data_IF_315679549860
#
_entry.id   IF_315679549860
#
_cell.length_a   1.000
_cell.length_b   1.000
_cell.length_c   1.000
_cell.angle_alpha   90.00
_cell.angle_beta   90.00
_cell.angle_gamma   90.00
#
_symmetry.space_group_name_H-M   'P 1'
#
loop_
_entity.id
_entity.type
_entity.pdbx_description
1 polymer ?
#
# COMPACT_ATOMS: atom_id res chain seq x y z
N UNK A 1 -0.03 -11.70 17.02
CA UNK A 1 -0.33 -11.05 18.44
C UNK A 1 -2.18 -10.65 17.54
N UNK A 2 -2.20 -10.61 16.19
CA UNK A 2 -4.11 -10.75 15.90
C UNK A 2 -4.40 -11.86 16.60
N UNK A 3 -4.49 -13.16 16.06
CA UNK A 3 -4.64 -14.22 16.37
C UNK A 3 -4.70 -14.50 18.25
N UNK A 4 -3.45 -14.11 18.90
CA UNK A 4 -4.13 -14.55 20.38
C UNK A 4 -5.05 -12.93 20.63
N UNK A 5 -5.15 -12.10 20.07
CA UNK A 5 -6.82 -11.36 20.84
C UNK A 5 -7.59 -11.97 20.21
N UNK A 6 -7.72 -12.86 18.88
CA UNK A 6 -8.91 -13.43 18.75
C UNK A 6 -9.63 -14.16 19.59
N UNK A 7 -8.61 -14.86 20.06
CA UNK A 7 -8.41 -16.12 20.50
C UNK A 7 -9.02 -15.48 22.39
N UNK A 8 -8.49 -14.68 22.78
CA UNK A 8 -9.27 -14.27 23.75
C UNK A 8 -10.22 -13.19 23.90
N UNK A 9 -11.25 -13.49 22.20
CA UNK A 9 -12.92 -13.45 22.64
C UNK A 9 -12.82 -11.67 21.72
N UNK A 10 -11.75 -11.08 21.26
CA UNK A 10 -11.92 -9.71 20.97
C UNK A 10 -12.58 -9.39 19.47
N UNK A 11 -13.46 -8.88 19.79
CA UNK A 11 -14.34 -9.11 17.99
C UNK A 11 -14.13 -8.25 17.30
N UNK A 12 -13.09 -6.87 17.53
CA UNK A 12 -13.10 -5.95 16.27
C UNK A 12 -11.36 -5.75 16.45
N UNK A 13 -10.47 -5.84 15.62
CA UNK A 13 -8.93 -5.83 15.69
C UNK A 13 -8.34 -5.33 14.82
N UNK A 14 -7.48 -3.92 15.22
CA UNK A 14 -7.49 -3.08 14.17
C UNK A 14 -5.45 -3.24 14.26
N UNK A 15 -4.87 -3.41 12.99
CA UNK A 15 -3.64 -3.86 12.52
C UNK A 15 -2.78 -2.97 11.79
N UNK A 16 -1.93 -2.08 12.03
CA UNK A 16 -0.98 -2.23 11.42
C UNK A 16 -0.34 -2.85 10.09
N UNK A 17 0.21 -2.10 8.94
CA UNK A 17 0.62 -3.18 7.86
C UNK A 17 1.86 -3.51 8.20
N UNK A 18 2.27 -4.52 7.85
CA UNK A 18 1.41 -6.16 7.11
C UNK A 18 1.12 -6.21 8.06
N UNK A 19 0.35 -7.76 8.06
CA UNK A 19 -0.38 -8.67 8.60
C UNK A 19 -0.02 -9.36 9.26
N UNK A 20 1.29 -9.76 7.97
CA UNK A 20 2.24 -11.03 8.57
C UNK A 20 3.24 -11.10 6.72
N UNK A 21 4.04 -12.24 7.29
CA UNK A 21 5.20 -12.31 6.34
C UNK A 21 5.48 -13.08 5.32
N UNK A 22 4.73 -14.57 5.85
CA UNK A 22 4.45 -15.60 5.07
C UNK A 22 2.79 -16.01 4.77
N UNK A 23 3.00 -15.95 3.46
CA UNK A 23 1.15 -16.78 3.15
C UNK A 23 0.59 -17.44 3.88
N UNK A 24 1.33 -18.62 4.35
CA UNK A 24 0.78 -19.32 5.89
C UNK A 24 -0.15 -17.95 7.00
N UNK A 25 1.10 -17.10 7.44
CA UNK A 25 0.78 -16.18 8.25
C UNK A 25 -1.11 -15.54 7.66
N UNK A 26 -0.81 -15.25 6.54
CA UNK A 26 -2.46 -14.47 6.45
C UNK A 26 -3.51 -15.71 6.20
N UNK A 27 -3.24 -16.52 5.86
CA UNK A 27 -4.08 -17.75 5.83
C UNK A 27 -4.91 -18.37 7.44
N UNK A 28 -4.08 -18.15 8.28
CA UNK A 28 -3.80 -18.15 9.91
C UNK A 28 -5.02 -17.70 10.58
N UNK A 29 -4.67 -15.95 9.59
CA UNK A 29 -5.35 -14.69 10.05
C UNK A 29 -6.75 -14.38 9.50
N UNK A 30 -6.81 -15.05 8.44
CA UNK A 30 -8.16 -14.80 7.62
C UNK A 30 -9.22 -16.39 8.41
N UNK A 31 -8.66 -17.14 8.78
CA UNK A 31 -8.81 -18.46 9.42
C UNK A 31 -9.47 -18.50 10.99
N UNK A 32 -8.60 -17.51 11.78
CA UNK A 32 -9.16 -17.31 12.82
C UNK A 32 -10.24 -16.37 12.91
N UNK A 33 -10.31 -15.01 12.17
CA UNK A 33 -10.99 -13.97 12.08
C UNK A 33 -12.62 -14.80 12.02
N UNK A 34 -12.63 -15.54 10.69
CA UNK A 34 -13.67 -16.44 10.59
C UNK A 34 -13.96 -17.53 11.36
N UNK A 35 -13.22 -18.37 12.07
CA UNK A 35 -13.66 -19.04 13.58
C UNK A 35 -13.97 -18.35 14.48
N UNK A 36 -13.72 -17.32 15.03
CA UNK A 36 -14.30 -16.55 16.03
C UNK A 36 -15.16 -15.34 15.93
N UNK A 37 -16.07 -15.60 14.59
CA UNK A 37 -16.73 -14.74 14.02
C UNK A 37 -16.04 -13.02 14.30
N UNK A 38 -14.93 -12.37 14.20
CA UNK A 38 -14.39 -11.59 13.96
C UNK A 38 -13.77 -10.60 13.07
N UNK A 39 -13.92 -8.96 13.19
CA UNK A 39 -13.40 -7.93 12.28
C UNK A 39 -11.97 -8.11 12.31
N UNK A 40 -11.32 -8.21 11.56
CA UNK A 40 -9.80 -7.35 11.91
C UNK A 40 -9.60 -6.56 10.33
N UNK A 41 -8.91 -5.07 10.96
CA UNK A 41 -9.46 -3.95 9.74
C UNK A 41 -7.65 -3.86 9.63
N UNK A 42 -7.35 -3.56 8.88
CA UNK A 42 -6.04 -3.14 7.75
C UNK A 42 -6.06 -1.58 8.34
N UNK A 43 -5.06 -0.70 9.46
CA UNK A 43 -4.91 0.77 9.43
C UNK A 43 -4.58 1.21 8.32
N UNK A 44 -4.26 0.82 7.03
CA UNK A 44 -3.48 1.47 5.59
C UNK A 44 -4.47 2.88 5.72
N UNK A 45 -3.71 3.76 6.02
CA UNK A 45 -4.16 5.30 6.22
C UNK A 45 -3.90 6.15 4.73
N UNK A 46 -2.91 5.60 3.75
CA UNK A 46 -2.99 5.74 2.24
C UNK A 46 -4.14 6.02 1.92
N UNK A 47 -5.27 4.80 1.98
CA UNK A 47 -6.65 4.97 1.03
C UNK A 47 -7.54 6.13 1.51
N UNK A 48 -7.35 6.41 2.80
CA UNK A 48 -8.06 7.94 3.13
C UNK A 48 -7.19 8.98 2.02
N UNK A 49 -5.94 9.79 2.02
CA UNK A 49 -5.40 9.94 1.43
C UNK A 49 -6.62 11.07 0.57
N UNK A 50 -6.37 12.30 0.78
CA UNK A 50 -8.19 13.20 -0.01
C UNK A 50 -7.59 13.26 -1.42
N UNK A 51 -6.72 13.07 -1.99
CA UNK A 51 -6.56 13.39 -3.39
C UNK A 51 -7.18 11.55 -3.48
N UNK A 52 -6.51 11.00 -3.22
CA UNK A 52 -6.90 9.29 -3.47
C UNK A 52 -8.11 8.71 -3.36
N UNK A 53 -8.89 9.48 -2.54
CA UNK A 53 -10.34 9.38 -2.14
C UNK A 53 -11.30 10.30 -3.19
N UNK A 54 -10.52 11.28 -3.75
CA UNK A 54 -11.04 12.19 -4.78
C UNK A 54 -11.65 11.67 -6.22
N UNK A 55 -10.31 10.79 -6.44
CA UNK A 55 -10.33 9.61 -7.45
C UNK A 55 -10.81 8.76 -7.61
N UNK A 56 -10.98 8.13 -5.85
CA UNK A 56 -12.19 7.05 -6.28
C UNK A 56 -13.69 7.53 -6.30
N UNK A 57 -13.75 8.75 -5.64
CA UNK A 57 -15.42 9.19 -6.22
C UNK A 57 -15.34 9.71 -7.88
N UNK A 58 -14.26 9.99 -8.67
CA UNK A 58 -14.31 10.09 -9.90
C UNK A 58 -14.72 9.04 -10.39
N UNK A 59 -14.13 7.70 -9.95
CA UNK A 59 -14.19 6.47 -10.78
C UNK A 59 -15.54 6.15 -10.51
N UNK A 60 -16.02 6.05 -9.44
CA UNK A 60 -17.57 5.55 -8.97
C UNK A 60 -18.69 6.50 -9.96
N UNK A 61 -18.20 7.85 -10.33
CA UNK A 61 -19.08 8.53 -11.26
C UNK A 61 -18.83 8.15 -12.44
N UNK A 62 -17.91 7.34 -12.69
CA UNK A 62 -17.72 6.97 -14.35
C UNK A 62 -16.59 7.75 -15.36
N UNK A 63 -16.38 8.66 -14.27
CA UNK A 63 -15.63 9.51 -15.08
C UNK A 63 -14.07 9.47 -16.24
N UNK A 64 -13.84 8.14 -15.63
CA UNK A 64 -12.66 7.46 -15.97
C UNK A 64 -13.32 6.43 -17.37
N UNK A 65 -14.42 6.32 -17.31
CA UNK A 65 -14.78 4.84 -18.20
C UNK A 65 -14.17 3.54 -17.61
N UNK A 66 -14.19 2.38 -18.08
CA UNK A 66 -14.07 1.17 -17.96
C UNK A 66 -12.47 1.14 -17.50
N UNK A 67 -12.39 1.29 -16.16
CA UNK A 67 -11.15 0.63 -15.42
C UNK A 67 -10.06 -0.36 -16.08
N UNK A 68 -8.73 0.04 -16.75
CA UNK A 68 -8.25 -0.80 -17.89
C UNK A 68 -6.97 -1.11 -17.13
N UNK A 69 -5.85 0.39 -16.38
CA UNK A 69 -4.46 -0.08 -15.84
C UNK A 69 -4.25 0.69 -14.65
N UNK A 70 -3.77 0.27 -13.80
CA UNK A 70 -3.26 1.12 -12.64
C UNK A 70 -1.76 0.71 -12.12
N UNK A 71 -1.82 1.93 -11.82
CA UNK A 71 -0.43 1.96 -10.46
C UNK A 71 -0.22 2.81 -9.49
N UNK A 72 0.46 2.14 -8.18
CA UNK A 72 1.39 2.70 -7.23
C UNK A 72 2.02 1.95 -6.68
N UNK A 73 2.71 2.54 -5.63
CA UNK A 73 3.97 1.81 -4.75
C UNK A 73 4.35 2.28 -3.56
N UNK A 74 5.49 2.30 -3.15
CA UNK A 74 6.00 2.97 -1.79
C UNK A 74 7.22 2.92 -2.21
N UNK A 75 7.76 4.26 -2.34
CA UNK A 75 8.91 5.14 -3.15
C UNK A 75 9.57 6.06 -2.40
N UNK A 76 10.09 6.00 -1.54
CA UNK A 76 10.90 6.67 -0.28
C UNK A 76 12.16 6.48 0.30
N UNK A 77 12.57 7.55 -0.02
CA UNK A 77 13.71 7.33 0.28
C UNK A 77 14.21 6.79 1.45
N UNK A 78 14.41 5.98 1.99
CA UNK A 78 14.71 5.10 3.56
C UNK A 78 15.95 4.59 3.99
N UNK A 79 17.13 5.55 3.58
CA UNK A 79 18.38 5.14 3.93
C UNK A 79 18.71 5.80 5.07
N UNK A 80 18.07 7.13 5.35
CA UNK A 80 18.54 7.55 6.92
C UNK A 80 17.40 6.78 7.63
N UNK A 81 16.30 6.35 7.59
CA UNK A 81 15.58 5.39 8.34
C UNK A 81 16.33 4.25 8.51
N UNK A 82 16.96 3.57 7.36
CA UNK A 82 17.44 1.90 7.80
C UNK A 82 18.85 2.61 8.10
N UNK A 83 19.30 3.24 8.70
CA UNK A 83 20.81 3.70 9.26
C UNK A 83 20.43 4.58 9.87
N UNK A 84 21.51 4.44 10.96
CA UNK A 84 21.53 6.03 12.13
C UNK A 84 22.64 5.69 12.82
N UNK A 85 23.19 6.56 13.57
CA UNK A 85 24.77 6.39 14.57
C UNK A 85 23.90 5.74 16.21
N UNK A 86 22.75 5.64 16.34
CA UNK A 86 22.12 4.82 17.23
C UNK A 86 21.28 5.61 18.09
N UNK A 87 21.89 6.85 17.91
CA UNK A 87 21.41 8.08 19.04
C UNK A 87 20.35 9.04 18.45
N UNK A 88 20.82 8.58 17.25
CA UNK A 88 19.59 9.57 16.73
C UNK A 88 18.12 8.60 15.62
N UNK A 89 17.19 8.89 15.91
CA UNK A 89 15.74 8.07 14.50
C UNK A 89 15.96 8.01 13.51
N UNK A 90 16.81 9.23 12.87
CA UNK A 90 17.13 9.20 11.12
C UNK A 90 19.15 9.45 11.10
N UNK A 91 19.19 9.10 10.52
CA UNK A 91 20.48 9.46 9.61
C UNK A 91 21.60 9.44 11.04
N UNK A 92 22.66 10.85 10.67
CA UNK A 92 23.77 10.56 11.27
C UNK A 92 24.91 9.72 10.95
N UNK A 93 24.91 8.56 10.73
CA UNK A 93 25.45 7.04 11.41
C UNK A 93 24.99 5.98 10.01
N UNK A 94 25.59 5.06 10.08
CA UNK A 94 25.52 3.89 9.15
C UNK A 94 25.61 2.40 10.30
N UNK A 95 24.60 2.77 11.47
CA UNK A 95 24.67 1.49 11.89
C UNK A 95 23.52 0.98 11.99
N UNK A 96 22.58 -0.08 12.24
CA UNK A 96 21.89 -0.48 11.85
C UNK A 96 21.41 -1.77 13.17
N UNK A 97 20.45 -2.52 13.41
CA UNK A 97 20.23 -4.14 14.05
C UNK A 97 20.63 -3.67 15.50
N UNK A 98 21.08 -4.18 16.13
CA UNK A 98 21.41 -4.33 17.88
C UNK A 98 21.81 -2.92 17.93
N UNK A 99 22.76 -2.02 16.82
CA UNK A 99 23.47 -1.07 17.11
C UNK A 99 22.68 0.50 16.75
N UNK A 100 21.22 -0.29 15.83
CA UNK A 100 20.74 0.89 15.46
C UNK A 100 19.82 0.99 16.30
N UNK A 101 18.59 2.25 16.33
CA UNK A 101 17.82 3.02 16.67
C UNK A 101 16.35 2.96 16.17
N UNK A 102 15.35 2.95 16.71
CA UNK A 102 14.04 2.60 15.94
C UNK A 102 13.93 1.61 14.62
N UNK A 103 13.66 2.00 13.72
CA UNK A 103 13.43 1.37 12.12
C UNK A 103 14.49 0.63 11.68
N UNK A 104 15.57 1.03 12.12
CA UNK A 104 17.19 0.63 11.77
C UNK A 104 17.05 -0.45 12.53
N UNK A 105 16.50 -1.18 13.50
CA UNK A 105 16.89 -2.13 13.81
C UNK A 105 16.02 -3.43 13.09
N UNK A 106 15.26 -3.54 12.59
CA UNK A 106 14.57 -4.12 11.55
C UNK A 106 14.40 -4.14 10.35
N UNK A 107 14.30 -3.24 9.73
CA UNK A 107 14.07 -2.87 8.35
C UNK A 107 15.36 -3.39 7.70
N UNK A 108 16.47 -3.00 8.22
CA UNK A 108 17.87 -2.76 7.55
C UNK A 108 17.91 -4.63 6.99
N UNK A 109 17.78 -5.13 8.47
CA UNK A 109 17.50 -6.94 8.36
C UNK A 109 16.85 -7.68 7.55
N UNK A 110 15.67 -6.60 6.95
CA UNK A 110 14.74 -7.36 6.04
C UNK A 110 15.61 -6.66 4.67
N UNK A 111 16.43 -5.95 4.33
CA UNK A 111 16.91 -5.60 3.22
C UNK A 111 18.11 -6.47 2.82
N UNK A 112 18.65 -7.13 3.82
CA UNK A 112 19.27 -8.12 3.81
C UNK A 112 19.32 -9.40 3.61
N UNK A 113 18.29 -9.48 4.00
CA UNK A 113 17.48 -10.70 4.08
C UNK A 113 16.55 -11.38 2.98
N UNK A 114 16.00 -10.45 2.54
CA UNK A 114 14.79 -10.42 1.61
C UNK A 114 14.72 -9.73 0.54
N UNK A 115 13.89 -10.31 -0.79
CA UNK A 115 14.08 -9.49 -2.09
C UNK A 115 12.60 -9.07 -2.46
N UNK A 116 11.61 -8.71 -2.48
CA UNK A 116 10.78 -8.31 -2.58
C UNK A 116 9.79 -6.95 -2.40
N UNK A 117 8.92 -6.54 -2.73
CA UNK A 117 8.05 -5.42 -2.28
C UNK A 117 7.56 -5.78 -0.81
N UNK A 118 7.71 -5.29 -0.11
CA UNK A 118 8.58 -5.54 1.25
C UNK A 118 7.17 -4.28 1.86
N UNK A 119 6.67 -3.24 1.33
CA UNK A 119 6.25 -2.27 1.88
C UNK A 119 4.92 -1.85 0.58
N UNK A 120 3.93 -3.13 0.21
CA UNK A 120 3.15 -3.01 -0.54
C UNK A 120 1.56 -2.23 -0.83
N UNK A 121 1.14 -2.43 0.62
CA UNK A 121 0.25 -1.62 1.15
C UNK A 121 -0.59 -0.11 0.84
N UNK A 122 0.45 0.64 1.25
CA UNK A 122 0.59 1.68 0.73
C UNK A 122 0.11 2.28 -0.83
N UNK A 123 0.60 1.45 -1.80
CA UNK A 123 0.61 1.84 -3.26
C UNK A 123 -0.57 0.70 -3.85
N UNK A 124 -0.77 -0.52 -3.05
CA UNK A 124 -1.96 -1.26 -3.53
C UNK A 124 -3.55 -1.18 -2.84
N UNK A 125 -3.05 -0.56 -1.55
CA UNK A 125 -4.59 0.09 -1.47
C UNK A 125 -5.66 0.62 -1.72
N UNK A 126 -5.24 1.80 -1.69
CA UNK A 126 -5.82 3.02 -2.79
C UNK A 126 -6.39 2.39 -4.13
N UNK A 127 -5.68 2.28 -4.87
CA UNK A 127 -6.02 1.36 -6.27
C UNK A 127 -6.72 0.20 -6.52
N UNK A 128 -6.30 -0.51 -4.93
CA UNK A 128 -7.57 -2.21 -5.41
C UNK A 128 -8.84 -1.70 -4.65
N UNK A 129 -9.02 -0.38 -3.97
CA UNK A 129 -10.66 0.09 -4.06
C UNK A 129 -11.38 0.44 -5.19
N UNK A 130 -10.63 1.13 -6.53
CA UNK A 130 -11.01 1.74 -7.38
C UNK A 130 -11.44 0.99 -8.12
N UNK A 131 -11.13 -0.92 -8.22
CA UNK A 131 -11.37 -1.53 -8.79
C UNK A 131 -11.75 -2.98 -7.83
N UNK A 132 -12.62 -2.81 -6.40
CA UNK A 132 -13.44 -3.29 -5.91
C UNK A 132 -12.88 -4.92 -5.57
N UNK A 133 -11.69 -4.42 -5.08
CA UNK A 133 -10.56 -5.72 -5.53
C UNK A 133 -11.12 -7.06 -3.46
N UNK A 134 -11.66 -8.20 -3.81
CA UNK A 134 -12.46 -8.87 -3.27
C UNK A 134 -13.81 -8.53 -2.75
N UNK A 135 -14.47 -7.69 -3.98
CA UNK A 135 -16.01 -6.93 -3.85
C UNK A 135 -16.13 -7.30 -5.15
N UNK A 136 -16.38 -8.11 -6.13
CA UNK A 136 -16.64 -8.39 -7.52
C UNK A 136 -15.39 -8.54 -8.46
N UNK A 137 -14.44 -8.61 -8.14
CA UNK A 137 -13.00 -8.40 -8.57
C UNK A 137 -11.65 -9.15 -7.83
N UNK A 138 -10.61 -9.62 -8.24
CA UNK A 138 -9.73 -10.20 -7.36
C UNK A 138 -8.18 -10.14 -7.93
N UNK A 139 -7.19 -10.21 -7.26
CA UNK A 139 -5.82 -10.52 -7.74
C UNK A 139 -6.41 -11.59 -8.43
N UNK A 140 -5.42 -12.26 -9.80
CA UNK A 140 -5.02 -13.43 -10.62
C UNK A 140 -3.55 -13.89 -10.27
N UNK A 141 -3.16 -12.81 -10.61
CA UNK A 141 -1.56 -13.42 -11.19
C UNK A 141 -0.77 -12.06 -11.05
N UNK A 142 0.66 -12.10 -9.82
CA UNK A 142 1.70 -11.96 -10.10
C UNK A 142 2.83 -11.88 -10.54
N UNK A 143 3.65 -10.63 -10.58
CA UNK A 143 5.20 -11.24 -11.44
C UNK A 143 5.68 -10.27 -11.09
N UNK A 144 6.97 -10.55 -10.68
CA UNK A 144 7.99 -9.32 -9.73
C UNK A 144 9.55 -9.49 -10.39
N UNK A 145 10.18 -8.05 -10.64
CA UNK A 145 11.39 -8.07 -10.90
C UNK A 145 11.97 -7.46 -9.96
N UNK A 146 13.27 -7.42 -9.88
CA UNK A 146 14.32 -7.01 -8.82
C UNK A 146 15.61 -6.27 -9.99
N UNK A 147 15.92 -5.10 -9.30
CA UNK A 147 17.22 -4.27 -9.74
C UNK A 147 18.05 -4.79 -8.75
N UNK A 148 19.56 -4.69 -9.76
CA UNK A 148 20.73 -4.86 -8.73
C UNK A 148 20.54 -3.60 -7.24
N UNK A 149 21.40 -4.23 -6.96
CA UNK A 149 21.65 -3.39 -5.35
C UNK A 149 22.51 -2.69 -5.46
N UNK A 150 23.22 -1.41 -4.61
CA UNK A 150 23.80 -0.79 -4.78
C UNK A 150 23.85 0.87 -4.01
N UNK A 151 22.35 0.60 -4.01
CA UNK A 151 21.90 2.04 -3.12
C UNK A 151 22.25 2.22 -1.47
N UNK A 152 22.09 1.13 -0.98
CA UNK A 152 22.74 0.78 0.43
C UNK A 152 23.97 0.72 0.10
N UNK A 153 24.80 -0.25 0.19
CA UNK A 153 26.28 -0.34 0.11
C UNK A 153 26.63 1.32 -0.04
N UNK A 154 26.48 1.95 -1.51
CA UNK A 154 26.56 3.35 -1.72
C UNK A 154 26.67 4.27 -0.51
N UNK A 155 25.44 3.95 0.08
CA UNK A 155 24.78 5.55 1.01
C UNK A 155 26.16 4.92 2.34
N UNK A 156 26.30 4.01 3.11
CA UNK A 156 27.33 3.40 3.59
C UNK A 156 28.44 3.62 3.70
N UNK A 157 28.89 3.34 2.72
CA UNK A 157 30.31 3.76 2.13
C UNK A 157 30.65 5.39 2.15
N UNK A 158 29.37 6.00 1.25
CA UNK A 158 29.80 7.67 1.82
C UNK A 158 30.10 8.25 2.93
N UNK A 159 28.85 7.69 3.73
CA UNK A 159 28.75 8.22 5.30
C UNK A 159 30.03 7.73 6.38
N UNK A 160 30.01 6.22 5.92
CA UNK A 160 30.52 5.74 7.41
C UNK A 160 32.77 5.58 6.49
N UNK A 161 32.50 5.07 5.39
CA UNK A 161 33.69 5.13 4.60
C UNK A 161 33.88 3.22 3.94
N UNK A 162 34.59 3.18 3.18
CA UNK A 162 34.86 1.41 2.72
C UNK A 162 35.47 0.76 4.09
N UNK A 163 36.02 1.13 4.71
CA UNK A 163 36.43 0.34 6.16
C UNK A 163 35.38 0.02 7.41
N UNK A 164 34.31 0.60 7.16
CA UNK A 164 33.13 0.47 8.06
C UNK A 164 32.38 -0.99 7.85
N UNK A 165 32.43 -2.17 9.08
CA UNK A 165 31.91 -2.73 9.17
C UNK A 165 30.52 -3.13 8.24
N UNK A 166 29.39 -2.14 8.35
CA UNK A 166 28.45 -2.26 7.72
C UNK A 166 28.51 -2.13 5.70
N UNK A 167 29.75 -1.50 5.62
CA UNK A 167 29.90 -1.44 3.85
C UNK A 167 30.64 -3.07 3.25
N UNK A 168 30.49 -3.74 4.35
CA UNK A 168 31.00 -5.48 4.06
C UNK A 168 29.68 -6.26 4.33
N UNK A 169 28.66 -6.10 4.55
CA UNK A 169 27.42 -6.37 4.11
C UNK A 169 26.70 -6.17 2.83
N UNK A 170 26.49 -7.55 2.78
CA UNK A 170 25.44 -7.88 1.68
C UNK A 170 23.90 -8.00 1.75
N UNK A 171 23.57 -6.86 1.08
CA UNK A 171 22.20 -6.68 0.84
C UNK A 171 21.49 -7.36 -0.35
N UNK A 172 20.31 -8.06 0.00
CA UNK A 172 19.52 -8.27 -0.68
C UNK A 172 18.62 -7.81 -1.76
N UNK A 173 18.18 -6.95 -0.96
CA UNK A 173 16.97 -6.65 -1.69
C UNK A 173 17.27 -5.57 -2.91
N UNK A 174 16.69 -5.88 -3.85
CA UNK A 174 17.03 -5.00 -5.68
C UNK A 174 16.36 -3.64 -4.98
N UNK A 175 17.62 -2.29 -5.39
CA UNK A 175 17.20 -1.20 -5.50
C UNK A 175 15.49 -0.76 -5.69
N UNK A 176 14.94 -1.47 -6.80
CA UNK A 176 14.14 -1.30 -7.35
C UNK A 176 13.26 -2.61 -7.12
N UNK A 177 12.63 -2.66 -6.93
CA UNK A 177 11.39 -3.77 -7.38
C UNK A 177 10.01 -3.77 -7.86
N UNK A 178 9.81 -4.19 -9.18
CA UNK A 178 9.13 -3.84 -10.08
C UNK A 178 7.78 -4.81 -9.99
N UNK A 179 6.83 -4.96 -9.54
CA UNK A 179 5.43 -6.25 -9.39
C UNK A 179 4.44 -5.78 -10.63
N UNK A 180 4.71 -6.91 -11.30
CA UNK A 180 2.81 -6.78 -12.21
C UNK A 180 1.63 -7.43 -11.69
N UNK A 181 1.14 -7.35 -11.75
CA UNK A 181 -0.54 -8.05 -10.81
C UNK A 181 -1.55 -8.03 -12.30
N UNK A 182 -2.08 -9.23 -12.51
CA UNK A 182 -2.98 -8.99 -13.08
C UNK A 182 -4.51 -9.32 -12.41
N UNK A 183 -5.54 -8.84 -12.75
CA UNK A 183 -6.84 -8.85 -12.09
C UNK A 183 -7.75 -10.03 -12.87
N UNK A 184 -8.99 -10.41 -12.37
CA UNK A 184 -9.89 -11.25 -12.70
C UNK A 184 -10.97 -10.31 -14.18
N UNK A 185 -10.75 -9.39 -13.64
CA UNK A 185 -12.03 -8.41 -14.77
C UNK A 185 -11.05 -8.25 -15.69
N UNK A 186 -9.72 -8.09 -15.87
CA UNK A 186 -8.65 -8.06 -16.78
C UNK A 186 -8.30 -6.84 -16.87
N UNK A 187 -8.61 -6.34 -15.56
CA UNK A 187 -6.86 -4.72 -15.69
C UNK A 187 -5.86 -5.43 -14.97
N UNK A 188 -5.11 -4.23 -14.98
CA UNK A 188 -3.50 -4.83 -14.79
C UNK A 188 -2.83 -3.35 -14.03
N UNK A 189 -2.36 -4.11 -12.87
CA UNK A 189 -1.31 -3.12 -11.89
C UNK A 189 -0.10 -3.45 -12.08
N UNK A 190 0.77 -2.11 -11.85
CA UNK A 190 2.24 -1.60 -11.57
C UNK A 190 2.23 -1.83 -10.42
N UNK A 191 3.02 -2.28 -9.66
CA UNK A 191 3.78 -1.77 -8.35
C UNK A 191 4.97 -1.48 -8.43
N UNK A 192 5.74 -0.54 -7.64
CA UNK A 192 7.07 -0.02 -7.62
C UNK A 192 7.50 0.09 -5.98
N UNK A 193 8.05 -0.43 -5.43
CA UNK A 193 9.01 -0.18 -4.17
C UNK A 193 10.58 -0.11 -4.67
N UNK A 194 10.39 1.15 -3.76
CA UNK A 194 11.43 2.14 -3.87
C UNK A 194 12.24 2.27 -3.17
N UNK A 195 13.32 2.32 -2.02
CA UNK A 195 13.35 2.63 -1.09
C UNK A 195 14.83 2.67 -0.39
N UNK A 196 15.63 2.45 -1.71
CA UNK A 196 17.03 2.41 -1.32
C UNK A 196 17.81 3.50 -1.83
N UNK A 197 17.39 4.46 -2.85
CA UNK A 197 17.87 5.21 -3.38
C UNK A 197 17.57 6.38 -3.32
N UNK A 198 18.29 7.82 -4.14
CA UNK A 198 18.07 9.05 -3.25
C UNK A 198 16.43 9.74 -4.18
N UNK A 199 16.01 10.08 -3.87
CA UNK A 199 14.46 10.21 -4.37
C UNK A 199 13.61 11.03 -3.70
N UNK A 200 12.42 12.23 -3.92
CA UNK A 200 11.74 12.47 -3.32
C UNK A 200 10.45 11.88 -2.85
N UNK A 201 9.56 11.93 -1.76
CA UNK A 201 8.35 10.33 -1.29
C UNK A 201 7.51 11.14 -2.73
N UNK A 202 7.32 9.75 -3.42
CA UNK A 202 5.53 9.37 -3.82
C UNK A 202 5.03 8.16 -3.88
N UNK A 203 3.82 7.96 -4.06
CA UNK A 203 3.39 6.81 -4.00
C UNK A 203 3.08 6.40 -5.56
N UNK A 204 3.16 6.61 -6.54
CA UNK A 204 3.51 7.04 -8.39
C UNK A 204 2.01 6.51 -8.59
N UNK A 205 1.37 6.89 -7.83
CA UNK A 205 -0.56 6.58 -8.17
C UNK A 205 -0.52 7.03 -9.80
N UNK A 206 -1.17 6.12 -10.57
CA UNK A 206 -1.89 6.08 -12.20
C UNK A 206 -3.02 5.16 -12.00
N UNK A 207 -4.18 6.60 -12.51
CA UNK A 207 -5.48 5.81 -12.29
C UNK A 207 -5.87 5.78 -13.64
N UNK A 208 -6.30 4.99 -14.94
CA UNK A 208 -6.35 5.11 -16.29
C UNK A 208 -7.59 4.06 -17.06
N UNK A 209 -8.74 4.50 -17.05
CA UNK A 209 -9.78 3.86 -18.04
C UNK A 209 -9.69 4.34 -19.25
N UNK A 210 -10.95 4.03 -19.90
CA UNK A 210 -11.30 4.24 -21.13
C UNK A 210 -11.52 5.64 -21.55
N UNK A 211 -11.72 6.76 -20.84
CA UNK A 211 -12.39 7.94 -20.97
C UNK A 211 -11.05 8.64 -20.23
N UNK A 212 -10.61 8.40 -19.48
CA UNK A 212 -9.37 9.39 -18.45
C UNK A 212 -8.61 8.45 -18.06
N UNK A 213 -7.73 9.71 -17.68
CA UNK A 213 -6.05 9.27 -16.90
C UNK A 213 -5.57 10.16 -15.72
N UNK A 214 -5.80 9.52 -14.89
CA UNK A 214 -4.83 10.52 -13.60
C UNK A 214 -3.29 10.08 -13.26
N UNK A 215 -2.37 10.84 -12.90
CA UNK A 215 -1.21 11.04 -12.38
C UNK A 215 -0.90 12.02 -11.17
N UNK A 216 -0.37 10.85 -10.33
CA UNK A 216 -0.19 11.81 -8.82
C UNK A 216 0.95 12.64 -8.83
N UNK A 217 2.15 11.76 -9.53
CA UNK A 217 3.47 12.18 -9.53
C UNK A 217 3.64 14.07 -10.05
N UNK A 218 3.26 14.02 -11.29
CA UNK A 218 2.86 15.59 -12.29
C UNK A 218 1.70 16.23 -11.23
N UNK A 219 0.61 15.82 -10.72
CA UNK A 219 -0.57 16.27 -10.23
C UNK A 219 -1.33 16.50 -11.72
N UNK A 220 -1.69 15.04 -12.35
CA UNK A 220 -2.24 15.70 -14.01
C UNK A 220 -3.44 14.85 -13.74
N UNK A 221 -3.95 15.35 -14.93
CA UNK A 221 -5.31 14.37 -15.32
C UNK A 221 -6.28 14.78 -16.75
N UNK A 222 -6.46 13.90 -17.38
CA UNK A 222 -7.26 14.12 -18.60
C UNK A 222 -8.54 13.21 -18.43
N UNK A 223 -9.24 14.11 -18.88
CA UNK A 223 -10.40 13.10 -19.06
C UNK A 223 -11.27 13.50 -20.81
N UNK A 224 -11.47 12.14 -21.13
CA UNK A 224 -12.09 12.94 -22.57
C UNK A 224 -13.08 13.77 -22.78
N UNK A 225 -13.63 14.47 -23.80
CA UNK A 225 -14.18 15.54 -23.94
C UNK A 225 -14.76 16.59 -22.69
N UNK A 226 -13.79 16.37 -21.82
CA UNK A 226 -13.71 17.76 -20.58
C UNK A 226 -12.55 18.10 -19.86
N UNK A 227 -11.23 17.39 -20.54
CA UNK A 227 -10.28 18.93 -20.40
C UNK A 227 -10.22 19.47 -21.35
N UNK A 228 -9.63 20.85 -21.09
CA UNK A 228 -9.05 21.96 -21.17
C UNK A 228 -8.81 22.27 -22.71
N UNK A 229 -8.22 21.13 -23.38
CA UNK A 229 -7.44 21.09 -24.48
C UNK A 229 -7.42 19.68 -24.65
N UNK A 230 -7.61 18.78 -26.00
CA UNK A 230 -6.88 17.72 -26.65
C UNK A 230 -5.80 17.32 -26.70
N UNK A 231 -5.36 16.12 -25.94
CA UNK A 231 -3.89 16.04 -26.04
C UNK A 231 -3.10 16.49 -25.14
N UNK A 232 -3.60 17.62 -24.09
CA UNK A 232 -3.14 18.44 -22.95
C UNK A 232 -3.43 17.82 -21.75
N UNK A 233 -2.04 18.09 -20.46
CA UNK A 233 -2.80 17.62 -19.48
C UNK A 233 -3.38 18.72 -18.76
N UNK A 234 -4.82 18.58 -18.06
CA UNK A 234 -5.15 19.51 -17.17
C UNK A 234 -4.38 19.34 -15.59
N UNK A 235 -4.31 20.41 -14.87
CA UNK A 235 -3.91 20.54 -13.36
C UNK A 235 -4.92 19.98 -12.52
N UNK A 236 -4.66 18.71 -11.80
CA UNK A 236 -5.67 17.90 -11.19
C UNK A 236 -6.21 18.61 -10.04
N UNK A 237 -5.51 19.86 -9.95
CA UNK A 237 -6.04 21.08 -8.81
C UNK A 237 -7.41 21.17 -8.68
N UNK A 238 -8.47 21.83 -9.81
CA UNK A 238 -9.70 22.08 -9.96
C UNK A 238 -10.26 20.68 -9.71
N UNK A 239 -10.31 19.90 -10.49
CA UNK A 239 -10.48 18.18 -10.68
C UNK A 239 -10.87 17.84 -9.06
N UNK A 240 -9.67 17.16 -8.34
CA UNK A 240 -9.70 17.42 -7.34
C UNK A 240 -10.15 18.02 -6.21
N UNK A 241 -10.34 19.01 -6.09
CA UNK A 241 -11.56 20.09 -5.32
C UNK A 241 -12.99 20.10 -5.67
N UNK A 242 -13.54 20.03 -7.10
CA UNK A 242 -14.62 19.72 -7.79
C UNK A 242 -15.28 18.32 -7.29
N UNK A 243 -14.58 16.99 -7.23
CA UNK A 243 -14.60 15.63 -6.71
C UNK A 243 -14.16 15.81 -5.42
N UNK A 244 -13.78 16.33 -4.67
CA UNK A 244 -13.36 15.94 -3.83
C UNK A 244 -14.62 14.93 -2.95
N UNK A 245 -14.14 14.04 -1.79
CA UNK A 245 -15.15 12.80 -1.37
C UNK A 245 -15.73 13.12 -0.69
N UNK A 246 -17.14 12.98 -0.30
CA UNK A 246 -18.21 13.75 0.68
C UNK A 246 -17.62 13.07 1.92
N UNK A 247 -17.27 11.91 2.29
CA UNK A 247 -16.29 12.21 3.49
C UNK A 247 -15.36 13.01 4.67
N UNK A 248 -14.45 13.50 3.43
CA UNK A 248 -13.39 14.83 3.44
C UNK A 248 -14.24 16.02 3.68
N UNK A 249 -15.00 16.31 2.60
CA UNK A 249 -15.87 17.19 3.35
C UNK A 249 -16.66 17.75 4.22
N UNK A 250 -17.02 16.40 4.99
CA UNK A 250 -17.76 16.71 5.97
C UNK A 250 -17.00 16.57 7.75
N UNK A 251 -15.54 15.97 7.44
CA UNK A 251 -15.03 15.71 8.29
C UNK A 251 -13.23 16.59 8.31
N UNK A 252 -13.27 17.43 7.37
CA UNK A 252 -12.21 18.26 7.56
C UNK A 252 -11.55 18.98 8.31
N UNK A 253 -12.26 19.54 9.59
CA UNK A 253 -12.49 20.53 10.42
C UNK A 253 -11.59 19.17 11.13
N UNK A 254 -11.96 18.39 11.41
CA UNK A 254 -11.62 17.65 12.97
C UNK A 254 -10.44 17.03 12.23
N UNK A 255 -10.28 16.84 10.82
CA UNK A 255 -8.92 15.79 10.11
C UNK A 255 -7.66 16.85 10.32
N UNK A 256 -7.55 18.18 10.84
CA UNK A 256 -6.95 19.06 10.29
C UNK A 256 -5.64 19.11 10.82
N UNK A 257 -5.45 18.28 12.46
CA UNK A 257 -3.99 18.30 12.89
C UNK A 257 -3.79 16.76 13.59
N UNK A 258 -4.61 15.80 12.44
CA UNK A 258 -4.29 14.66 12.90
C UNK A 258 -3.01 13.78 12.28
N UNK A 259 -2.55 13.43 12.16
CA UNK A 259 -1.17 12.74 11.86
C UNK A 259 -1.25 12.11 10.53
N UNK A 260 -0.23 12.33 9.50
CA UNK A 260 -0.22 11.71 7.94
C UNK A 260 -0.79 12.90 7.15
N UNK A 261 -1.76 14.54 7.32
CA UNK A 261 -2.12 14.57 6.56
C UNK A 261 -3.20 15.09 6.89
N UNK A 262 -4.22 14.17 7.68
CA UNK A 262 -5.59 14.07 7.97
C UNK A 262 -5.47 12.69 7.94
N UNK A 263 -4.68 11.37 7.28
CA UNK A 263 -5.05 10.67 7.11
C UNK A 263 -5.70 9.45 8.83
N UNK A 264 -4.73 9.64 9.24
CA UNK A 264 -4.96 8.92 10.55
C UNK A 264 -6.26 9.35 10.98
N UNK A 265 -6.98 10.32 11.13
CA UNK A 265 -8.15 10.82 11.56
C UNK A 265 -9.12 9.48 10.63
N UNK A 266 -8.73 9.71 9.66
CA UNK A 266 -9.99 8.75 8.75
C UNK A 266 -9.87 6.93 9.13
N UNK A 267 -8.70 6.34 9.11
CA UNK A 267 -8.71 5.74 9.31
C UNK A 267 -8.95 5.31 10.77
N UNK A 268 -8.78 5.56 11.79
CA UNK A 268 -9.14 5.05 13.13
C UNK A 268 -10.57 5.64 13.54
N UNK A 269 -11.34 6.74 12.80
CA UNK A 269 -12.14 6.47 13.04
C UNK A 269 -13.54 5.94 12.34
N UNK A 270 -12.85 5.47 11.00
CA UNK A 270 -13.80 4.13 10.95
C UNK A 270 -13.57 3.34 11.28
N UNK A 271 -12.39 2.97 11.80
CA UNK A 271 -12.32 1.76 12.92
C UNK A 271 -13.23 2.01 14.15
N UNK A 272 -13.19 2.85 14.59
CA UNK A 272 -13.86 2.88 15.80
C UNK A 272 -15.45 3.07 15.84
N UNK A 273 -15.79 3.91 14.19
CA UNK A 273 -17.56 3.77 13.95
C UNK A 273 -17.93 2.61 13.80
N UNK A 274 -16.98 1.76 13.17
CA UNK A 274 -17.37 0.30 12.87
C UNK A 274 -17.58 -0.57 14.23
N UNK A 275 -17.03 -0.61 15.10
CA UNK A 275 -17.27 -1.10 16.35
C UNK A 275 -18.58 -0.50 16.78
N UNK A 276 -18.86 0.92 17.00
CA UNK A 276 -20.09 1.21 17.68
C UNK A 276 -21.12 0.98 16.92
N UNK A 277 -21.17 0.86 15.64
CA UNK A 277 -22.25 0.20 14.68
C UNK A 277 -22.74 -1.30 14.62
N UNK A 278 -21.09 -1.74 14.87
CA UNK A 278 -21.13 -3.18 14.78
C UNK A 278 -21.55 -3.88 13.34
N UNK A 279 -20.84 -3.26 13.01
CA UNK A 279 -20.68 -3.50 11.35
C UNK A 279 -19.38 -4.06 11.23
N UNK A 280 -19.56 -4.55 9.63
CA UNK A 280 -17.83 -4.76 8.89
C UNK A 280 -17.05 -3.48 8.72
N UNK A 281 -15.75 -3.68 8.88
CA UNK A 281 -15.06 -3.04 8.53
C UNK A 281 -14.60 -2.78 7.12
N UNK A 282 -14.21 -1.09 7.01
CA UNK A 282 -14.09 -0.64 5.35
C UNK A 282 -13.09 -1.77 4.82
N UNK A 283 -12.10 -2.26 5.14
CA UNK A 283 -10.76 -2.63 5.02
C UNK A 283 -10.28 -3.89 5.78
N UNK A 284 -10.98 -4.85 5.66
CA UNK A 284 -10.89 -6.56 5.99
C UNK A 284 -10.15 -7.22 6.02
N UNK A 285 -10.40 -8.78 6.67
CA UNK A 285 -8.95 -9.07 6.76
C UNK A 285 -8.80 -10.03 5.21
N UNK A 286 -9.67 -10.26 4.66
CA UNK A 286 -9.97 -10.45 3.42
C UNK A 286 -8.57 -9.33 2.24
N UNK A 287 -8.77 -8.04 2.32
CA UNK A 287 -7.71 -6.85 1.98
C UNK A 287 -6.88 -6.94 2.37
N UNK A 288 -6.68 -7.17 3.93
CA UNK A 288 -5.54 -7.16 4.81
C UNK A 288 -4.15 -8.59 4.60
N UNK A 289 -4.97 -9.55 4.12
CA UNK A 289 -4.51 -10.60 3.54
C UNK A 289 -3.82 -10.91 2.18
N UNK A 290 -4.45 -10.17 1.33
CA UNK A 290 -4.42 -9.81 -0.52
C UNK A 290 -3.47 -8.99 -0.42
N UNK A 291 -3.86 -7.80 0.33
CA UNK A 291 -2.66 -6.12 0.04
C UNK A 291 -1.27 -6.97 0.30
N UNK A 292 -1.26 -8.00 2.01
CA UNK A 292 0.18 -8.18 2.73
C UNK A 292 1.02 -9.38 1.95
N UNK A 293 -0.01 -10.17 0.98
CA UNK A 293 0.29 -11.37 0.62
C UNK A 293 1.88 -10.79 -0.66
N UNK A 294 1.40 -9.81 -1.38
CA UNK A 294 2.20 -9.41 -2.19
C UNK A 294 3.73 -9.03 -1.96
N UNK A 295 4.07 -9.06 -0.71
CA UNK A 295 5.12 -8.99 -0.17
C UNK A 295 5.48 -10.74 -0.39
N UNK A 296 5.33 -11.74 0.05
CA UNK A 296 5.83 -13.26 -0.38
C UNK A 296 5.83 -13.69 -1.74
N UNK A 297 4.51 -13.33 -2.78
CA UNK A 297 4.67 -13.33 -4.01
C UNK A 297 5.42 -12.68 -4.64
N UNK A 298 5.89 -11.35 -4.26
CA UNK A 298 7.07 -10.95 -5.07
C UNK A 298 7.87 -11.32 -5.35
N UNK A 299 8.60 -12.06 -3.80
CA UNK A 299 9.40 -12.89 -3.43
C UNK A 299 9.94 -13.99 -4.21
N UNK A 300 8.62 -14.89 -3.85
CA UNK A 300 8.14 -16.25 -4.90
C UNK A 300 9.00 -15.60 -6.17
N UNK A 301 8.39 -15.00 -6.28
CA UNK A 301 8.10 -14.66 -8.29
C UNK A 301 9.79 -14.26 -8.43
N UNK A 302 10.63 -13.42 -7.96
CA UNK A 302 12.10 -13.23 -7.99
C UNK A 302 12.64 -14.36 -7.74
N UNK A 303 12.48 -15.16 -6.74
CA UNK A 303 13.27 -16.46 -6.33
C UNK A 303 13.24 -17.45 -7.59
N UNK A 304 12.24 -17.57 -8.49
CA UNK A 304 11.81 -18.52 -9.45
C UNK A 304 12.43 -18.22 -10.65
N UNK A 305 13.15 -16.76 -11.09
CA UNK A 305 13.60 -16.52 -12.11
C UNK A 305 12.37 -15.42 -12.71
N UNK A 306 11.63 -15.04 -11.82
CA UNK A 306 10.81 -13.78 -12.46
C UNK A 306 9.58 -14.47 -13.09
N UNK A 307 9.17 -15.90 -12.36
CA UNK A 307 8.15 -16.35 -13.23
C UNK A 307 6.70 -16.05 -12.44
N UNK A 308 5.66 -15.55 -13.36
CA UNK A 308 4.17 -15.58 -12.65
C UNK A 308 4.03 -16.51 -11.87
N UNK A 309 3.14 -15.89 -10.57
CA UNK A 309 3.00 -16.86 -9.27
C UNK A 309 1.15 -16.63 -9.85
N UNK A 310 0.63 -18.07 -9.12
CA UNK A 310 -1.24 -17.82 -9.07
C UNK A 310 -1.23 -16.97 -7.44
N UNK A 311 -2.26 -15.97 -8.00
CA UNK A 311 -2.36 -14.83 -6.59
C UNK A 311 -3.61 -16.14 -6.00
N UNK A 312 -3.61 -16.35 -4.87
CA UNK A 312 -4.60 -17.03 -3.43
C UNK A 312 -5.63 -15.82 -3.38
N UNK A 313 -6.88 -17.34 -3.42
CA UNK A 313 -8.47 -16.54 -3.28
C UNK A 313 -8.73 -16.61 -1.52
N UNK A 314 -8.13 -15.75 -0.87
CA UNK A 314 -8.03 -15.62 0.66
C UNK A 314 -9.91 -15.18 0.73
N UNK A 315 -10.38 -15.34 0.29
CA UNK A 315 -12.34 -15.42 0.33
C UNK A 315 -12.74 -16.62 -0.20
N UNK A 316 -12.22 -17.37 -0.71
CA UNK A 316 -12.71 -19.07 -1.00
C UNK A 316 -13.68 -18.78 -2.07
N UNK A 317 -13.54 -17.75 -2.94
CA UNK A 317 -14.73 -17.23 -4.04
C UNK A 317 -15.73 -16.14 -3.51
N UNK A 318 -16.04 -16.26 -2.17
CA UNK A 318 -17.27 -15.03 -1.82
C UNK A 318 -16.83 -13.62 -2.40
N UNK A 319 -15.63 -13.22 -2.93
CA UNK A 319 -15.80 -12.28 -3.71
C UNK A 319 -15.94 -11.83 -4.71
N UNK A 320 -17.23 -12.97 -5.24
CA UNK A 320 -18.08 -12.79 -6.32
C UNK A 320 -19.03 -12.02 -6.17
N UNK A 321 -19.59 -12.24 -4.88
CA UNK A 321 -20.70 -11.74 -4.01
C UNK A 321 -20.80 -10.65 -2.93
N UNK A 322 -19.59 -10.34 -2.73
CA UNK A 322 -19.80 -9.67 -1.55
C UNK A 322 -19.65 -7.93 -2.36
N UNK A 323 -19.96 -7.05 -1.64
CA UNK A 323 -20.53 -5.85 -2.07
C UNK A 323 -19.31 -5.05 -1.70
N UNK A 324 -18.73 -3.41 -2.67
CA UNK A 324 -17.80 -2.80 -1.81
C UNK A 324 -18.45 -2.06 -0.55
N UNK A 325 -17.39 -2.05 0.17
CA UNK A 325 -18.35 -1.12 1.73
C UNK A 325 -17.31 0.00 1.77
N UNK A 326 -16.11 0.25 1.55
CA UNK A 326 -14.72 1.42 1.69
C UNK A 326 -15.68 2.39 1.01
N UNK A 327 -15.88 3.38 1.85
CA UNK A 327 -16.22 5.18 1.69
C UNK A 327 -17.11 5.17 0.75
N UNK A 328 -18.46 4.58 0.92
CA UNK A 328 -19.43 4.44 -0.07
C UNK A 328 -20.33 6.02 -0.39
N UNK A 329 -20.15 7.16 0.57
CA UNK A 329 -21.24 8.17 0.92
C UNK A 329 -20.53 9.42 1.84
N UNK A 330 -20.75 10.15 2.84
CA UNK A 330 -19.91 10.62 3.85
C UNK A 330 -20.10 10.35 4.99
N UNK A 331 -20.05 8.78 5.18
CA UNK A 331 -20.10 7.70 6.63
C UNK A 331 -18.76 6.82 6.32
N UNK A 332 -18.56 6.28 7.22
CA UNK A 332 -17.50 5.59 7.76
C UNK A 332 -18.28 4.03 7.30
#
# INVERSE_FOLDING_TARGET
MIIGCLEAGIKYVGSEVIIGITLEDHWEVVRAAEKHKAEVMMLENVCYRRDVMAILNMVRQGLFGEIIHLQGGYQHDLRDVKFNDGKHVHGFGVEFGAKGLSEARWRTEHAIHRNGDLYPTHGIGPIANCININRGNRFKSICSFASKTRGLHDYVVKLGGENHPSAKVNFKLGDIVTTSINCMNGETILLQHDTNLPRPYSLGFRVQGTEGLWMDVNNSIYVENKAAKVHQWDDAKDWLEKYDHPLWKRWVKESVDAGHGGMDFFVLHSFIESIKRKTSTPMDVYDAASWSAITALSEQSIELGNQTIDFPDFTNGQWMYRKPVFCLNDEF
#
